data_IF_434331872270
#
_entry.id   IF_434331872270
#
_cell.length_a   1.000
_cell.length_b   1.000
_cell.length_c   1.000
_cell.angle_alpha   90.00
_cell.angle_beta   90.00
_cell.angle_gamma   90.00
#
_symmetry.space_group_name_H-M   'P 1'
#
loop_
_entity.id
_entity.type
_entity.pdbx_description
1 polymer ?
#
# COMPACT_ATOMS: atom_id res chain seq x y z
N UNK A 1 17.38 -5.35 1.02
CA UNK A 1 16.30 -4.52 0.30
C UNK A 1 16.05 -5.51 -1.14
N UNK A 2 17.39 -5.06 -1.75
CA UNK A 2 17.29 -6.04 -2.98
C UNK A 2 16.15 -7.25 -3.45
N UNK A 3 16.37 -7.86 -2.83
CA UNK A 3 16.23 -9.67 -2.50
C UNK A 3 13.96 -9.17 -2.09
N UNK A 4 14.18 -8.76 -1.59
CA UNK A 4 12.66 -8.29 -1.05
C UNK A 4 11.60 -7.58 -1.99
N UNK A 5 12.42 -6.64 -2.68
CA UNK A 5 12.14 -5.91 -3.81
C UNK A 5 11.71 -6.65 -4.82
N UNK A 6 12.84 -7.76 -5.60
CA UNK A 6 12.76 -8.43 -6.48
C UNK A 6 11.28 -9.74 -5.92
N UNK A 7 11.30 -10.05 -4.86
CA UNK A 7 10.43 -10.69 -4.37
C UNK A 7 8.88 -9.91 -4.93
N UNK A 8 8.53 -8.89 -3.87
CA UNK A 8 7.18 -7.95 -4.20
C UNK A 8 7.01 -7.80 -6.01
N UNK A 9 8.13 -7.76 -6.52
CA UNK A 9 7.64 -7.39 -8.12
C UNK A 9 7.31 -8.66 -8.64
N UNK A 10 7.92 -9.89 -8.43
CA UNK A 10 7.85 -11.20 -8.85
C UNK A 10 6.31 -11.81 -8.43
N UNK A 11 6.43 -11.58 -6.89
CA UNK A 11 4.73 -11.85 -6.37
C UNK A 11 3.41 -11.16 -7.22
N UNK A 12 3.45 -9.61 -7.51
CA UNK A 12 2.66 -8.76 -7.47
C UNK A 12 2.41 -9.46 -9.49
N UNK A 13 3.65 -8.89 -9.95
CA UNK A 13 3.65 -9.67 -11.34
C UNK A 13 2.42 -10.78 -11.76
N UNK A 14 3.06 -11.88 -10.99
CA UNK A 14 2.36 -13.11 -10.69
C UNK A 14 0.57 -12.83 -10.75
N UNK A 15 0.48 -12.52 -9.44
CA UNK A 15 -0.95 -11.58 -8.92
C UNK A 15 -1.46 -10.77 -10.01
N UNK A 16 -1.28 -10.86 -10.94
CA UNK A 16 -1.62 -9.55 -11.70
C UNK A 16 -2.12 -10.52 -13.03
N UNK A 17 -0.97 -11.46 -13.35
CA UNK A 17 -0.78 -12.39 -14.30
C UNK A 17 -2.29 -13.47 -14.06
N UNK A 18 -2.45 -13.71 -13.11
CA UNK A 18 -3.70 -15.30 -12.84
C UNK A 18 -4.89 -14.73 -12.34
N UNK A 19 -4.59 -13.69 -11.53
CA UNK A 19 -5.58 -12.96 -10.84
C UNK A 19 -6.22 -11.70 -11.02
N UNK A 20 -5.99 -10.85 -12.04
CA UNK A 20 -6.14 -9.62 -12.52
C UNK A 20 -5.34 -8.32 -11.43
N UNK A 21 -6.71 -7.35 -11.66
CA UNK A 21 -6.43 -6.36 -11.06
C UNK A 21 -6.51 -7.10 -9.20
N UNK A 22 -7.87 -7.63 -9.21
CA UNK A 22 -7.78 -8.38 -7.68
C UNK A 22 -6.26 -9.00 -7.28
N UNK A 23 -6.00 -9.88 -7.61
CA UNK A 23 -4.43 -10.27 -7.50
C UNK A 23 -3.63 -8.80 -7.18
N UNK A 24 -3.80 -7.71 -8.06
CA UNK A 24 -2.67 -6.20 -7.46
C UNK A 24 -2.96 -5.61 -6.05
N UNK A 25 -4.56 -5.89 -6.03
CA UNK A 25 -5.01 -4.92 -4.85
C UNK A 25 -4.60 -5.73 -3.19
N UNK A 26 -4.77 -7.52 -3.59
CA UNK A 26 -4.48 -8.32 -2.43
C UNK A 26 -3.17 -7.96 -2.31
N UNK A 27 -2.11 -8.31 -3.51
CA UNK A 27 -0.47 -8.18 -2.81
C UNK A 27 -0.36 -6.69 -2.17
N UNK A 28 -0.83 -5.79 -2.78
CA UNK A 28 -0.34 -4.16 -2.06
C UNK A 28 -1.33 -4.02 -0.71
N UNK A 29 -2.24 -4.80 -0.07
CA UNK A 29 -2.88 -4.87 0.79
C UNK A 29 -1.97 -5.26 1.54
N UNK A 30 -1.37 -6.44 1.40
CA UNK A 30 -0.73 -7.69 2.13
C UNK A 30 0.99 -7.04 2.33
N UNK A 31 1.91 -6.41 1.28
CA UNK A 31 3.00 -5.71 1.33
C UNK A 31 2.57 -4.46 1.89
N UNK A 32 2.06 -4.25 1.67
CA UNK A 32 1.79 -2.23 2.31
C UNK A 32 1.85 -2.75 3.95
N UNK A 33 1.51 -3.64 4.51
CA UNK A 33 1.78 -4.05 6.15
C UNK A 33 3.33 -4.25 6.28
N UNK A 34 3.94 -4.48 5.83
CA UNK A 34 5.64 -4.77 5.77
C UNK A 34 6.43 -3.48 5.47
N UNK A 35 5.96 -3.13 3.84
CA UNK A 35 6.77 -2.21 3.17
C UNK A 35 5.96 -1.13 2.03
N UNK A 36 5.82 0.20 1.91
CA UNK A 36 5.08 0.38 0.74
C UNK A 36 5.89 0.76 -0.22
N UNK A 37 7.18 1.00 -0.32
CA UNK A 37 8.02 1.26 -1.64
C UNK A 37 8.74 0.42 -1.97
N UNK A 38 8.66 -0.82 -1.79
CA UNK A 38 8.97 -2.37 -2.87
C UNK A 38 7.61 -2.16 -4.19
N UNK A 39 6.44 -2.36 -3.15
CA UNK A 39 5.04 -2.24 -3.93
C UNK A 39 4.94 -0.76 -4.68
N UNK A 40 4.83 0.12 -4.31
CA UNK A 40 4.95 1.57 -5.27
C UNK A 40 5.67 0.98 -6.34
N UNK A 41 7.08 1.26 -6.27
CA UNK A 41 8.21 0.62 -7.12
C UNK A 41 7.37 -0.36 -8.42
N UNK A 42 7.30 -1.63 -7.85
CA UNK A 42 6.67 -2.41 -8.66
C UNK A 42 5.21 -2.64 -9.10
N UNK A 43 4.44 -1.68 -8.59
CA UNK A 43 3.24 -0.94 -9.48
C UNK A 43 3.51 0.34 -10.35
N UNK A 44 3.86 0.95 -10.17
CA UNK A 44 4.94 1.74 -10.92
C UNK A 44 5.30 1.34 -12.45
N UNK A 45 6.18 0.26 -12.12
CA UNK A 45 7.05 -0.29 -13.30
C UNK A 45 6.36 -1.28 -14.13
N UNK A 46 4.65 -2.06 -13.92
CA UNK A 46 4.35 -3.01 -13.92
C UNK A 46 3.23 -1.91 -14.97
N UNK A 47 2.69 -0.46 -14.41
CA UNK A 47 2.06 0.29 -15.28
C UNK A 47 3.06 1.02 -16.63
N UNK A 48 4.65 1.54 -16.33
CA UNK A 48 5.28 1.75 -17.43
C UNK A 48 5.51 0.88 -17.87
N UNK A 49 5.19 -0.75 -18.04
CA UNK A 49 5.57 -1.80 -18.74
C UNK A 49 3.99 -2.11 -19.48
N UNK A 50 3.04 -1.72 -19.30
CA UNK A 50 1.56 -1.68 -19.92
C UNK A 50 1.36 -2.72 -19.47
N UNK A 51 1.53 -3.70 -18.38
CA UNK A 51 1.11 -4.60 -18.02
C UNK A 51 0.03 -4.70 -17.12
N UNK A 52 -0.40 -3.10 -16.96
CA UNK A 52 -1.40 -3.00 -16.27
C UNK A 52 -1.69 -1.56 -15.87
N UNK A 53 -3.51 -0.89 -15.90
CA UNK A 53 -3.36 0.39 -16.10
C UNK A 53 -3.03 1.23 -15.03
N UNK A 54 -2.47 2.65 -15.65
CA UNK A 54 -2.46 3.51 -14.51
C UNK A 54 -3.13 3.88 -13.60
N UNK A 55 -4.50 4.11 -13.91
CA UNK A 55 -5.21 3.73 -12.62
C UNK A 55 -5.02 2.91 -11.68
N UNK A 56 -4.99 1.48 -12.52
CA UNK A 56 -5.20 0.43 -11.40
C UNK A 56 -4.19 0.24 -9.94
N UNK A 57 -2.84 0.74 -11.07
CA UNK A 57 -1.42 0.93 -10.12
C UNK A 57 -1.52 2.07 -8.95
N UNK A 58 -2.29 3.23 -9.71
CA UNK A 58 -2.40 4.10 -8.24
C UNK A 58 -3.34 3.79 -7.24
N UNK A 59 -4.95 3.35 -7.64
CA UNK A 59 -5.13 2.53 -6.40
C UNK A 59 -4.51 1.02 -5.25
N UNK A 60 -3.76 0.48 -6.77
CA UNK A 60 -2.92 -0.61 -5.47
C UNK A 60 -1.90 0.35 -4.41
N UNK A 61 -1.65 1.26 -5.31
CA UNK A 61 -0.40 1.74 -4.49
C UNK A 61 -1.14 2.96 -3.37
N UNK A 62 -2.43 3.11 -3.39
CA UNK A 62 -2.57 4.30 -2.30
C UNK A 62 -3.61 3.39 -1.28
N UNK A 63 -3.97 1.85 -1.86
CA UNK A 63 -4.36 1.14 -0.84
C UNK A 63 -3.19 0.33 -0.33
N UNK A 64 -1.70 0.40 -0.35
CA UNK A 64 -0.68 0.13 0.28
C UNK A 64 -0.23 0.66 1.35
N UNK A 65 -0.27 2.11 0.43
CA UNK A 65 -0.06 3.63 1.69
C UNK A 65 -1.07 3.02 3.00
N UNK A 66 -2.04 3.43 2.63
CA UNK A 66 -3.42 3.11 3.54
C UNK A 66 -2.97 1.92 4.81
N UNK A 67 -2.82 0.87 4.18
CA UNK A 67 -2.68 -0.15 5.22
C UNK A 67 -1.34 0.24 5.69
N UNK A 68 -0.25 0.62 5.23
CA UNK A 68 0.71 0.62 6.29
C UNK A 68 0.99 2.15 7.34
N UNK A 69 -0.31 2.78 6.79
CA UNK A 69 -0.44 3.66 7.68
C UNK A 69 -1.22 3.51 8.59
N UNK A 70 -2.01 2.78 8.42
CA UNK A 70 -3.19 2.19 9.82
C UNK A 70 -2.50 1.05 10.62
N UNK A 71 -1.12 0.61 10.16
CA UNK A 71 -0.08 -0.50 10.69
C UNK A 71 0.45 0.31 11.87
N UNK A 72 0.44 1.49 11.45
CA UNK A 72 1.99 2.47 11.72
C UNK A 72 0.96 3.44 13.47
N UNK A 73 -0.48 3.19 12.99
CA UNK A 73 -1.08 3.88 14.32
C UNK A 73 -0.90 2.84 14.95
N UNK A 74 -1.71 1.16 14.77
CA UNK A 74 -1.47 0.22 15.48
C UNK A 74 -0.35 0.11 16.66
N UNK A 75 0.73 0.07 15.71
CA UNK A 75 2.13 -0.09 16.63
C UNK A 75 2.26 0.77 17.52
N UNK A 76 2.29 2.43 17.27
CA UNK A 76 2.08 3.14 18.15
C UNK A 76 1.14 3.24 19.36
N UNK A 77 0.28 2.52 19.00
CA UNK A 77 -0.65 2.51 20.32
C UNK A 77 -0.34 1.00 20.80
N UNK A 78 0.49 0.38 20.23
CA UNK A 78 0.74 -1.21 21.02
C UNK A 78 2.25 -0.57 21.68
N UNK A 79 2.92 0.47 21.36
CA UNK A 79 4.80 0.32 21.85
C UNK A 79 4.85 1.67 22.42
N UNK A 80 3.87 2.63 21.95
CA UNK A 80 4.36 4.00 22.81
C UNK A 80 3.14 4.37 23.83
N UNK A 81 3.19 4.98 24.57
CA UNK A 81 2.66 6.13 25.56
C UNK A 81 1.05 6.37 24.51
N UNK A 82 0.39 6.10 25.90
CA UNK A 82 -1.08 7.19 25.47
C UNK A 82 -1.51 8.33 24.90
N UNK A 83 -0.49 9.19 25.54
CA UNK A 83 -0.62 10.34 25.14
C UNK A 83 0.51 10.56 23.27
N UNK A 84 1.31 10.21 23.31
CA UNK A 84 1.79 9.99 21.95
C UNK A 84 1.00 9.39 21.29
N UNK A 85 0.56 8.33 21.61
CA UNK A 85 -0.15 7.61 20.23
C UNK A 85 -1.87 8.42 20.06
N UNK A 86 -2.24 8.88 20.75
CA UNK A 86 -3.58 9.84 20.19
C UNK A 86 -2.91 10.83 19.61
N UNK A 87 -2.03 11.40 19.90
CA UNK A 87 -1.79 12.41 19.10
C UNK A 87 -1.37 12.09 17.52
N UNK A 88 -0.34 11.37 17.37
CA UNK A 88 -0.23 10.42 15.95
C UNK A 88 -1.41 9.87 15.41
N UNK A 89 -2.18 9.12 16.02
CA UNK A 89 -3.41 8.75 15.49
C UNK A 89 -4.66 9.47 15.00
N UNK A 90 -4.49 10.91 15.21
CA UNK A 90 -5.07 11.99 14.54
C UNK A 90 -4.60 11.91 13.63
N UNK A 91 -3.14 12.85 13.85
CA UNK A 91 -2.57 13.43 12.96
C UNK A 91 -2.20 11.97 11.37
N UNK A 92 -2.48 10.91 11.50
CA UNK A 92 -1.81 9.88 10.46
C UNK A 92 -3.81 9.33 10.01
N UNK A 93 -5.42 9.61 11.25
CA UNK A 93 -5.89 9.11 11.06
C UNK A 93 -7.01 10.66 10.03
N UNK A 94 -5.92 11.46 9.91
CA UNK A 94 -6.12 12.61 8.71
C UNK A 94 -5.84 11.84 7.56
N UNK A 95 -4.39 11.51 7.28
CA UNK A 95 -4.39 11.52 5.83
C UNK A 95 -4.63 9.60 5.59
N UNK A 96 -5.51 9.06 6.74
CA UNK A 96 -6.12 7.72 6.27
C UNK A 96 -7.38 8.32 5.39
N UNK A 97 -8.65 9.20 6.20
CA UNK A 97 -9.49 9.35 5.95
C UNK A 97 -9.41 10.22 3.99
N UNK A 98 -8.91 11.22 4.00
CA UNK A 98 -8.29 11.54 2.90
C UNK A 98 -7.51 10.92 1.67
N UNK A 99 -6.85 9.92 2.36
CA UNK A 99 -6.36 8.76 0.67
C UNK A 99 -7.86 8.04 0.81
N UNK A 100 -8.61 7.77 1.59
CA UNK A 100 -9.98 6.62 1.43
C UNK A 100 -10.86 8.04 0.26
N UNK A 101 -11.27 9.09 0.72
CA UNK A 101 -11.96 9.56 0.20
C UNK A 101 -11.00 10.16 -1.90
N UNK A 102 -10.02 9.88 -1.83
CA UNK A 102 -9.14 10.30 -3.20
C UNK A 102 -9.60 9.03 -3.91
N UNK A 103 -9.48 7.58 -3.28
CA UNK A 103 -10.25 6.31 -3.86
C UNK A 103 -11.64 6.50 -4.56
N UNK A 104 -12.40 7.24 -3.84
CA UNK A 104 -13.56 7.16 -4.20
C UNK A 104 -13.72 8.27 -6.04
N UNK A 105 -12.45 9.04 -5.50
CA UNK A 105 -12.50 10.26 -6.54
C UNK A 105 -12.13 9.78 -7.95
N UNK A 106 -11.24 8.71 -7.96
CA UNK A 106 -10.33 8.36 -9.21
C UNK A 106 -11.08 7.02 -9.79
#
# INVERSE_FOLDING_TARGET
FGIFFIFILVASKVAQLYFGNSGAYLTSLISGLADVDAITISMSKLAMEGTMSSLTATRAITLAVLTNTAIKIFYVYMFGSRRFANRIAISLGIVLTLGLAAITVM
#
